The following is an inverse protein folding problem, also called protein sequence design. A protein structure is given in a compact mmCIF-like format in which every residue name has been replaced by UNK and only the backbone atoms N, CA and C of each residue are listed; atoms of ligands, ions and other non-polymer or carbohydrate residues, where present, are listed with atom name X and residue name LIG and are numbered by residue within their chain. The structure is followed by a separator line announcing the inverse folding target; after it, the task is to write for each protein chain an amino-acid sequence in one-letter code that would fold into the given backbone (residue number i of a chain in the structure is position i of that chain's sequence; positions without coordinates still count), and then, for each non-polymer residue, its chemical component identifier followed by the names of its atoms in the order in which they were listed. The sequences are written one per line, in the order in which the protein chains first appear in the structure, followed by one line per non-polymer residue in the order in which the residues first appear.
data_IF_609224729208
#
_entry.id   IF_609224729208
#
_cell.length_a   1.000
_cell.length_b   1.000
_cell.length_c   1.000
_cell.angle_alpha   90.00
_cell.angle_beta   90.00
_cell.angle_gamma   90.00
#
_symmetry.space_group_name_H-M   'P 1'
#
loop_
_entity.id
_entity.type
_entity.pdbx_description
1 polymer ?
#
# COMPACT_ATOMS: atom_id res chain seq x y z
N UNK A 1 6.42 -27.33 -7.25
CA UNK A 1 4.76 -27.35 -6.66
C UNK A 1 3.87 -28.23 -6.41
N UNK A 2 3.97 -29.50 -7.61
CA UNK A 2 2.86 -30.31 -7.35
C UNK A 2 3.03 -31.56 -6.11
N UNK A 3 4.62 -31.49 -6.16
CA UNK A 3 5.24 -32.67 -4.90
C UNK A 3 4.42 -31.52 -3.32
N UNK A 4 4.62 -30.34 -3.65
CA UNK A 4 4.19 -29.91 -2.34
C UNK A 4 3.02 -30.28 -1.89
N UNK A 5 2.22 -29.86 -3.16
CA UNK A 5 0.50 -30.05 -2.73
C UNK A 5 0.17 -31.26 -2.95
N UNK A 6 0.84 -32.32 -3.05
CA UNK A 6 1.10 -33.66 -3.13
C UNK A 6 0.97 -33.83 -1.40
N UNK A 7 2.43 -33.55 -0.55
CA UNK A 7 2.51 -34.03 0.11
C UNK A 7 1.56 -32.93 1.54
N UNK A 8 1.17 -31.96 1.01
CA UNK A 8 0.18 -31.22 1.97
C UNK A 8 -1.33 -31.82 1.66
N UNK A 9 -1.61 -32.61 0.96
CA UNK A 9 -2.89 -33.20 1.14
C UNK A 9 -2.96 -34.91 1.96
N UNK A 10 -1.65 -35.34 1.06
CA UNK A 10 -1.28 -36.53 2.34
C UNK A 10 -1.21 -36.12 3.92
N UNK A 11 -1.24 -35.19 4.20
CA UNK A 11 -0.55 -34.55 5.50
C UNK A 11 -2.11 -34.01 6.43
N UNK A 12 -3.04 -33.65 5.65
CA UNK A 12 -4.51 -33.31 5.62
C UNK A 12 -5.24 -34.77 5.90
N UNK A 13 -5.07 -35.71 4.72
CA UNK A 13 -5.81 -37.19 4.90
C UNK A 13 -5.34 -37.94 6.42
N UNK A 14 -4.27 -37.90 6.50
CA UNK A 14 -3.93 -38.14 8.16
C UNK A 14 -4.40 -37.62 9.41
N UNK A 15 -5.69 -38.33 9.87
CA UNK A 15 -6.62 -37.84 10.90
C UNK A 15 -5.25 -37.26 12.03
N UNK A 16 -4.61 -37.07 12.40
CA UNK A 16 -3.62 -36.47 12.96
C UNK A 16 -4.06 -34.80 12.91
N UNK A 17 -4.67 -34.57 13.74
CA UNK A 17 -6.29 -33.03 13.93
C UNK A 17 -4.28 -32.18 14.06
N UNK A 18 -3.46 -31.69 13.62
CA UNK A 18 -2.55 -30.91 13.28
C UNK A 18 -3.42 -29.34 12.68
N UNK A 19 -3.61 -28.46 13.43
CA UNK A 19 -4.72 -27.04 13.64
C UNK A 19 -3.12 -26.33 12.80
N UNK A 20 -1.62 -26.86 12.24
CA UNK A 20 -1.12 -25.94 11.71
C UNK A 20 -1.27 -25.58 10.01
N UNK A 21 -1.98 -26.51 9.67
CA UNK A 21 -2.44 -26.23 8.37
C UNK A 21 -3.60 -25.62 8.16
N UNK A 22 -3.82 -24.79 7.58
CA UNK A 22 -5.43 -24.19 7.29
C UNK A 22 -5.32 -24.50 5.31
N UNK A 23 -6.36 -24.76 5.04
CA UNK A 23 -6.63 -25.23 3.64
C UNK A 23 -7.23 -24.03 3.47
N UNK A 24 -6.62 -23.03 2.29
CA UNK A 24 -7.47 -21.74 1.77
C UNK A 24 -8.61 -22.51 0.48
N UNK A 25 -9.89 -22.27 0.74
CA UNK A 25 -10.85 -23.08 -0.14
C UNK A 25 -10.31 -22.30 -1.55
N UNK A 26 -10.04 -21.40 -1.96
CA UNK A 26 -9.52 -20.96 -2.98
C UNK A 26 -8.47 -20.13 -2.75
N UNK A 27 -7.68 -19.75 -4.17
CA UNK A 27 -6.11 -19.31 -3.77
C UNK A 27 -6.58 -17.32 -3.63
N UNK A 28 -6.20 -16.69 -3.02
CA UNK A 28 -6.43 -15.22 -2.62
C UNK A 28 -5.86 -14.71 -3.82
N UNK A 29 -6.76 -13.73 -4.36
CA UNK A 29 -5.99 -12.26 -5.38
C UNK A 29 -5.74 -11.68 -4.80
N UNK A 30 -3.96 -11.35 -4.80
CA UNK A 30 -3.16 -10.38 -4.33
C UNK A 30 -3.15 -8.76 -5.07
N UNK A 31 -3.40 -7.80 -4.38
CA UNK A 31 -3.12 -6.95 -5.07
C UNK A 31 -1.64 -6.41 -4.19
N UNK A 32 -0.85 -5.40 -4.77
CA UNK A 32 0.48 -4.83 -3.58
C UNK A 32 0.15 -3.66 -4.72
N UNK A 33 0.03 -2.79 -3.21
CA UNK A 33 0.10 -1.22 -3.90
C UNK A 33 1.58 -0.82 -3.78
N UNK A 34 1.61 -0.17 -4.77
CA UNK A 34 3.30 0.75 -5.38
C UNK A 34 3.07 1.46 -6.55
N UNK A 35 4.06 2.37 -6.68
CA UNK A 35 4.30 3.46 -8.14
C UNK A 35 4.69 2.07 -9.47
N UNK A 36 3.99 2.23 -10.23
CA UNK A 36 4.09 1.24 -11.25
C UNK A 36 5.26 1.62 -12.12
N UNK A 37 5.95 2.83 -11.81
CA UNK A 37 7.66 2.56 -12.24
C UNK A 37 9.09 2.09 -11.53
N UNK A 38 8.26 1.74 -9.84
CA UNK A 38 8.80 0.98 -9.09
C UNK A 38 8.75 -0.52 -8.81
N UNK A 39 9.65 -1.30 -9.35
CA UNK A 39 9.54 -2.60 -8.83
C UNK A 39 9.50 -3.02 -7.40
N UNK A 40 8.34 -3.90 -7.34
CA UNK A 40 7.81 -3.85 -6.02
C UNK A 40 8.74 -4.90 -4.99
N UNK A 41 10.34 -4.92 -5.36
CA UNK A 41 11.08 -5.99 -4.94
C UNK A 41 11.85 -5.53 -3.91
N UNK A 42 11.75 -4.59 -3.18
CA UNK A 42 12.47 -4.06 -2.35
C UNK A 42 11.55 -4.53 -1.07
N UNK A 43 10.45 -5.27 -1.60
CA UNK A 43 9.85 -5.44 -0.21
C UNK A 43 9.98 -7.05 -0.14
N UNK A 44 10.08 -7.48 0.62
CA UNK A 44 10.26 -9.18 1.33
C UNK A 44 9.42 -9.73 1.37
N UNK A 45 7.36 -9.01 1.11
CA UNK A 45 6.46 -10.24 0.76
C UNK A 45 6.75 -10.27 -0.60
N UNK A 46 6.69 -9.28 -1.78
CA UNK A 46 6.52 -9.36 -3.52
C UNK A 46 7.74 -10.08 -3.70
N UNK A 47 9.07 -10.16 -2.81
CA UNK A 47 10.17 -11.06 -3.24
C UNK A 47 9.63 -12.95 -2.96
N UNK A 48 8.91 -12.62 -1.68
CA UNK A 48 8.29 -14.41 -1.08
C UNK A 48 7.81 -14.93 -2.01
N UNK A 49 6.89 -13.90 -2.36
CA UNK A 49 5.45 -14.04 -3.31
C UNK A 49 5.93 -14.33 -5.07
N UNK A 50 6.58 -13.99 -5.55
CA UNK A 50 7.84 -14.48 -6.54
C UNK A 50 8.34 -15.50 -6.63
N UNK A 51 8.80 -15.47 -5.65
CA UNK A 51 9.99 -17.04 -5.13
C UNK A 51 9.13 -18.03 -5.31
N UNK A 52 7.94 -18.17 -4.70
CA UNK A 52 6.71 -18.57 -4.44
C UNK A 52 5.88 -18.75 -5.58
N UNK A 53 6.62 -18.34 -6.63
CA UNK A 53 5.57 -17.99 -7.93
C UNK A 53 3.79 -18.28 -7.63
N UNK A 54 3.34 -17.12 -6.29
CA UNK A 54 1.97 -16.91 -6.41
C UNK A 54 1.87 -15.51 -7.14
N UNK A 55 1.05 -15.78 -7.78
CA UNK A 55 0.67 -14.65 -8.56
C UNK A 55 -0.21 -13.37 -7.84
N UNK A 56 0.32 -11.90 -7.82
CA UNK A 56 0.17 -10.65 -7.81
C UNK A 56 -0.27 -9.42 -9.03
N UNK A 57 -0.99 -8.50 -8.21
CA UNK A 57 -1.05 -7.97 -8.99
C UNK A 57 -0.87 -6.25 -8.65
N UNK A 58 0.39 -5.46 -9.51
CA UNK A 58 0.71 -4.47 -9.13
C UNK A 58 -0.24 -3.28 -9.27
N UNK A 59 -1.06 -2.02 -8.24
CA UNK A 59 -1.93 -1.31 -8.35
C UNK A 59 -1.63 0.10 -7.83
N UNK A 60 -1.68 1.54 -7.92
CA UNK A 60 -1.32 2.65 -7.39
C UNK A 60 -2.69 3.26 -7.29
N UNK A 61 -2.56 4.73 -6.97
CA UNK A 61 -3.63 5.79 -6.75
C UNK A 61 -4.43 5.49 -7.71
N UNK A 62 -4.56 5.69 -8.79
CA UNK A 62 -5.56 5.59 -10.08
C UNK A 62 -6.30 4.34 -9.97
N UNK A 63 -5.55 3.35 -9.73
CA UNK A 63 -6.61 1.84 -9.69
C UNK A 63 -7.38 1.97 -7.91
N UNK A 64 -6.91 2.48 -7.02
CA UNK A 64 -7.60 2.48 -6.06
C UNK A 64 -8.87 3.39 -5.70
N UNK A 65 -8.63 4.75 -6.23
CA UNK A 65 -9.39 5.41 -6.26
C UNK A 65 -10.36 5.22 -7.83
N UNK A 66 -10.40 4.65 -8.74
CA UNK A 66 -11.34 3.78 -9.70
C UNK A 66 -11.97 2.27 -9.00
N UNK A 67 -12.36 1.97 -7.73
CA UNK A 67 -12.87 1.29 -6.75
C UNK A 67 -12.13 -0.34 -7.22
N UNK A 68 -11.17 -0.18 -7.67
CA UNK A 68 -10.60 -1.81 -8.44
C UNK A 68 -10.33 -2.37 -6.83
N UNK A 69 -10.21 -2.09 -5.48
CA UNK A 69 -9.96 -3.10 -4.23
C UNK A 69 -11.22 -4.12 -4.21
N UNK A 70 -12.44 -3.94 -4.38
CA UNK A 70 -13.30 -5.28 -3.99
C UNK A 70 -13.02 -6.43 -5.11
N UNK A 71 -11.85 -6.20 -6.16
CA UNK A 71 -11.85 -7.51 -6.91
C UNK A 71 -10.74 -8.16 -6.16
N UNK A 72 -10.02 -7.63 -4.63
CA UNK A 72 -9.23 -8.39 -4.65
C UNK A 72 -9.05 -9.18 -2.85
N UNK A 73 -8.96 -10.19 -2.65
CA UNK A 73 -9.04 -10.63 -1.34
C UNK A 73 -8.09 -10.24 -0.55
N UNK A 74 -6.67 -9.55 -0.95
CA UNK A 74 -5.75 -9.01 0.17
C UNK A 74 -4.98 -8.03 -0.27
N UNK A 75 -4.74 -7.01 0.03
CA UNK A 75 -3.72 -5.96 -0.42
C UNK A 75 -2.89 -5.65 0.42
N UNK A 76 -1.83 -5.59 0.14
CA UNK A 76 -0.43 -5.53 0.61
C UNK A 76 0.07 -3.99 0.58
N UNK A 77 0.90 -3.33 1.63
CA UNK A 77 1.48 -2.06 1.36
C UNK A 77 2.80 -2.43 2.38
N UNK A 78 3.88 -1.76 1.68
CA UNK A 78 4.93 -1.26 2.60
C UNK A 78 5.43 -0.18 2.78
N UNK A 79 5.55 0.37 1.81
CA UNK A 79 6.57 1.65 2.43
C UNK A 79 5.95 3.44 1.57
N UNK A 80 4.96 3.24 1.30
CA UNK A 80 4.45 4.18 1.16
C UNK A 80 3.64 5.43 1.78
N UNK A 81 3.83 6.28 1.41
CA UNK A 81 3.77 7.58 2.13
C UNK A 81 2.15 8.44 1.69
N UNK A 82 1.26 7.69 2.91
CA UNK A 82 0.08 8.34 3.01
C UNK A 82 -0.49 10.02 2.95
N UNK A 83 0.59 10.55 3.87
CA UNK A 83 0.86 11.92 4.68
C UNK A 83 0.93 12.72 3.30
N UNK A 84 1.49 12.54 2.33
CA UNK A 84 2.23 13.36 1.28
C UNK A 84 3.35 14.27 1.20
N UNK A 85 3.93 13.74 2.81
CA UNK A 85 5.21 14.63 3.04
C UNK A 85 6.21 14.58 2.50
N UNK A 86 6.71 13.15 1.54
CA UNK A 86 7.71 12.64 1.02
C UNK A 86 9.03 12.70 2.19
N UNK A 87 8.48 12.71 3.38
CA UNK A 87 9.41 13.01 4.66
C UNK A 87 10.77 12.17 4.83
N UNK A 88 10.64 10.87 4.69
CA UNK A 88 11.70 10.07 4.96
C UNK A 88 12.84 10.05 4.23
N UNK A 89 13.16 11.08 3.00
CA UNK A 89 13.89 11.35 2.38
C UNK A 89 14.57 12.37 2.31
N UNK A 90 13.40 13.30 2.87
CA UNK A 90 13.80 14.67 1.98
C UNK A 90 15.23 15.84 2.89
N UNK A 91 15.50 15.23 4.36
CA UNK A 91 16.46 15.74 5.27
C UNK A 91 18.08 15.14 4.21
N UNK A 92 18.03 14.12 3.73
CA UNK A 92 19.64 13.22 3.49
C UNK A 92 19.12 13.85 1.90
N UNK A 93 18.23 13.75 0.69
CA UNK A 93 17.80 13.89 -0.75
C UNK A 93 17.55 14.84 -1.07
N UNK A 94 17.36 15.90 -0.30
CA UNK A 94 15.92 17.21 -1.16
C UNK A 94 16.64 17.51 -2.21
N UNK A 95 18.31 17.94 -2.67
CA UNK A 95 18.36 18.39 -3.79
C UNK A 95 19.29 17.28 -4.60
N UNK A 96 19.19 15.84 -4.28
CA UNK A 96 18.56 14.74 -5.66
C UNK A 96 18.07 14.73 -6.58
N UNK A 97 18.53 14.53 -7.87
CA UNK A 97 17.78 14.56 -8.86
C UNK A 97 16.66 13.52 -9.00
N UNK A 98 16.94 12.37 -8.85
CA UNK A 98 15.52 11.14 -8.58
C UNK A 98 14.97 11.93 -7.25
N UNK A 99 15.30 12.60 -6.09
CA UNK A 99 13.84 12.96 -5.93
C UNK A 99 13.41 14.14 -6.05
N UNK A 100 13.62 15.18 -6.57
CA UNK A 100 12.72 16.13 -7.28
C UNK A 100 12.02 15.03 -8.32
N UNK A 101 12.58 14.51 -8.99
CA UNK A 101 11.82 13.78 -10.22
C UNK A 101 10.74 13.52 -9.52
N UNK A 102 10.70 12.70 -8.54
CA UNK A 102 9.71 11.86 -7.66
C UNK A 102 8.72 12.68 -6.89
N UNK A 103 9.13 14.27 -6.42
CA UNK A 103 8.28 14.83 -6.06
C UNK A 103 7.47 15.70 -7.78
N UNK A 104 8.38 15.70 -8.16
CA UNK A 104 6.98 16.58 -9.64
C UNK A 104 6.52 15.51 -9.79
N UNK A 105 7.11 14.19 -10.05
CA UNK A 105 5.85 12.79 -10.75
C UNK A 105 4.39 13.01 -10.10
N UNK A 106 4.78 12.57 -8.60
CA UNK A 106 3.84 12.50 -7.49
C UNK A 106 2.33 14.01 -7.60
N UNK A 107 3.49 14.93 -7.50
CA UNK A 107 2.42 16.55 -8.16
C UNK A 107 1.00 16.55 -9.63
N UNK A 108 1.95 15.84 -10.32
CA UNK A 108 1.93 15.80 -11.39
C UNK A 108 0.80 14.92 -11.71
N UNK A 109 0.90 13.73 -10.96
CA UNK A 109 -0.23 12.39 -10.93
C UNK A 109 -1.38 12.98 -10.11
N UNK A 110 -1.11 13.65 -9.18
CA UNK A 110 -2.47 14.53 -8.27
C UNK A 110 -3.04 15.06 -8.99
N UNK A 111 -2.63 16.15 -9.81
CA UNK A 111 -2.63 17.01 -10.85
C UNK A 111 -3.89 16.06 -11.62
N UNK A 112 -3.75 15.06 -12.69
CA UNK A 112 -4.06 14.65 -13.26
C UNK A 112 -5.41 13.83 -12.57
N UNK A 113 -5.38 13.40 -11.59
CA UNK A 113 -6.64 12.61 -10.54
C UNK A 113 -7.29 13.93 -10.15
N UNK A 114 -6.86 14.97 -10.68
CA UNK A 114 -8.05 16.40 -9.88
C UNK A 114 -8.13 16.71 -8.59
N UNK A 115 -6.91 16.26 -8.04
CA UNK A 115 -6.41 16.69 -6.74
C UNK A 115 -5.07 17.68 -6.50
N UNK A 116 -5.48 18.88 -5.88
CA UNK A 116 -4.52 19.84 -5.74
C UNK A 116 -3.08 19.77 -5.09
N UNK A 117 -3.13 18.82 -4.27
CA UNK A 117 -2.28 18.58 -3.43
C UNK A 117 -1.90 17.18 -3.71
N UNK A 118 -0.80 16.52 -2.97
CA UNK A 118 -0.28 14.92 -2.92
C UNK A 118 -1.11 14.66 -1.71
N UNK A 119 -1.11 15.12 -0.91
CA UNK A 119 -1.51 14.95 0.42
C UNK A 119 -3.61 14.47 0.40
N UNK A 120 -4.18 15.54 -0.39
CA UNK A 120 -5.28 15.36 -0.55
C UNK A 120 -5.35 14.06 -1.09
N UNK A 121 -5.07 13.63 -2.01
CA UNK A 121 -5.04 12.16 -3.30
C UNK A 121 -4.47 11.22 -2.37
N UNK A 122 -3.64 11.31 -1.61
CA UNK A 122 -3.00 9.90 -0.67
C UNK A 122 -4.08 9.99 0.80
N UNK A 123 -4.62 11.21 0.90
CA UNK A 123 -6.12 10.56 1.91
C UNK A 123 -7.48 9.73 1.21
N UNK A 124 -7.43 10.47 0.32
CA UNK A 124 -8.93 9.72 -0.30
C UNK A 124 -8.26 8.28 -0.89
N UNK A 125 -7.36 7.83 -1.14
CA UNK A 125 -6.57 6.43 -1.25
C UNK A 125 -6.52 5.71 -0.08
N UNK A 126 -6.66 6.48 1.15
CA UNK A 126 -6.20 6.00 2.65
C UNK A 126 -8.09 5.63 3.12
N UNK A 127 -8.68 6.60 2.65
CA UNK A 127 -9.89 6.04 2.60
C UNK A 127 -10.26 4.95 2.11
N UNK A 128 -10.21 4.82 0.37
CA UNK A 128 -11.01 3.78 0.12
C UNK A 128 -10.91 2.53 0.57
N UNK A 129 -8.98 2.68 1.05
CA UNK A 129 -8.46 1.70 1.55
C UNK A 129 -9.75 0.69 2.67
N UNK A 130 -9.48 1.80 3.68
CA UNK A 130 -10.43 1.68 4.79
C UNK A 130 -11.74 1.31 4.60
N UNK A 131 -12.75 1.77 3.46
CA UNK A 131 -13.57 1.04 3.28
C UNK A 131 -14.16 -0.50 2.65
N UNK A 132 -12.54 -0.46 1.92
CA UNK A 132 -11.91 -1.66 1.68
C UNK A 132 -12.14 -2.87 2.64
N UNK A 133 -11.30 -2.66 3.80
CA UNK A 133 -11.14 -3.37 4.67
C UNK A 133 -12.49 -3.62 5.51
N UNK A 134 -13.52 -2.53 6.03
CA UNK A 134 -15.06 -2.26 6.18
C UNK A 134 -15.60 -3.25 5.01
N UNK A 135 -15.56 -3.67 3.99
CA UNK A 135 -16.06 -4.41 3.31
C UNK A 135 -15.99 -6.01 3.09
N UNK A 136 -14.52 -6.33 4.33
CA UNK A 136 -13.89 -7.42 4.46
C UNK A 136 -12.81 -8.06 3.36
N UNK A 137 -12.48 -6.83 2.98
CA UNK A 137 -11.07 -7.06 2.03
C UNK A 137 -9.82 -7.18 3.73
N UNK A 138 -8.72 -7.86 3.06
CA UNK A 138 -7.54 -7.88 4.58
C UNK A 138 -6.71 -7.31 3.82
N UNK A 139 -5.96 -6.13 4.56
CA UNK A 139 -4.87 -5.67 4.58
C UNK A 139 -3.66 -6.18 5.07
N UNK A 140 -3.06 -6.39 4.56
CA UNK A 140 -1.33 -6.46 5.12
C UNK A 140 0.10 -4.97 4.82
N UNK A 141 0.11 -4.42 6.10
CA UNK A 141 0.65 -3.06 6.09
C UNK A 141 1.82 -3.24 6.93
N UNK A 142 2.87 -3.42 5.93
CA UNK A 142 3.92 -3.04 6.96
C UNK A 142 5.22 -1.53 6.96
N UNK A 143 5.83 -1.35 8.02
CA UNK A 143 6.88 -0.40 7.84
C UNK A 143 6.28 0.79 7.48
N UNK A 144 6.88 1.97 6.74
CA UNK A 144 6.30 3.49 6.66
C UNK A 144 5.35 3.14 6.46
N UNK A 145 4.59 2.37 5.54
CA UNK A 145 2.94 1.94 5.47
C UNK A 145 2.02 2.33 6.80
N UNK A 146 2.48 1.21 7.82
CA UNK A 146 1.67 1.33 8.53
C UNK A 146 1.35 2.56 9.56
N UNK A 147 2.44 3.15 9.58
CA UNK A 147 2.79 4.24 10.42
C UNK A 147 1.82 5.54 9.48
N UNK A 148 2.60 5.74 8.12
CA UNK A 148 1.47 6.86 7.18
C UNK A 148 0.08 6.50 7.03
N UNK A 149 -0.27 5.59 7.18
CA UNK A 149 -1.96 4.81 6.88
C UNK A 149 -2.42 5.40 8.03
N UNK A 150 -2.13 5.16 9.06
CA UNK A 150 -2.78 5.22 10.62
C UNK A 150 -2.95 7.11 10.77
N UNK A 151 -1.83 7.71 10.59
CA UNK A 151 -1.44 9.02 11.07
C UNK A 151 -2.74 9.56 9.46
N UNK A 152 -2.69 9.41 8.38
CA UNK A 152 -3.51 9.79 7.13
C UNK A 152 -5.17 9.59 7.70
N UNK A 153 -5.28 8.41 7.77
CA UNK A 153 -6.81 8.45 8.31
C UNK A 153 -7.34 9.49 9.88
N UNK A 154 -6.34 9.47 10.99
CA UNK A 154 -6.01 10.08 11.99
C UNK A 154 -6.28 11.65 11.87
N UNK A 155 -5.73 12.67 10.72
CA UNK A 155 -5.55 13.22 10.64
C UNK A 155 -6.71 14.31 9.41
N UNK A 156 -7.79 13.11 9.23
CA UNK A 156 -8.95 13.82 8.14
C UNK A 156 -9.24 14.74 8.07
N UNK A 157 -9.36 15.70 8.76
CA UNK A 157 -9.90 16.78 8.98
C UNK A 157 -8.71 18.12 8.58
N UNK A 158 -7.43 17.94 9.40
CA UNK A 158 -6.12 18.60 9.44
C UNK A 158 -5.45 18.40 8.39
N UNK A 159 -4.99 19.68 8.15
CA UNK A 159 -3.97 19.63 7.07
C UNK A 159 -1.91 19.70 8.21
N UNK A 160 -1.96 18.66 7.56
CA UNK A 160 -0.28 18.01 8.74
C UNK A 160 0.53 18.05 8.05
N UNK A 161 0.60 18.44 6.66
CA UNK A 161 1.59 18.55 5.44
C UNK A 161 2.35 19.99 5.63
N UNK A 162 3.32 19.53 5.92
CA UNK A 162 4.53 20.58 6.24
C UNK A 162 4.79 21.39 4.83
N UNK A 163 4.56 22.78 4.63
CA UNK A 163 4.75 23.87 3.79
C UNK A 163 6.30 23.07 3.11
N UNK A 164 7.16 22.93 3.24
CA UNK A 164 8.41 22.41 2.39
C UNK A 164 7.81 21.16 1.30
N UNK A 165 7.14 20.37 1.78
CA UNK A 165 6.24 19.40 0.75
C UNK A 165 5.31 19.83 -0.14
N UNK A 166 4.27 21.16 -0.10
CA UNK A 166 2.84 21.47 -0.73
C UNK A 166 2.97 22.72 -0.77
N UNK A 167 3.51 23.62 -0.12
CA UNK A 167 4.01 25.04 -0.10
C UNK A 167 2.92 25.97 0.58
N UNK A 168 2.29 25.17 1.30
CA UNK A 168 0.90 25.41 2.37
C UNK A 168 1.46 25.59 4.07
N UNK A 169 0.68 25.87 4.54
CA UNK A 169 1.27 26.17 6.07
C UNK A 169 0.28 24.93 6.65
N UNK A 170 0.82 24.34 7.63
CA UNK A 170 0.27 23.53 8.28
C UNK A 170 -1.38 24.19 8.93
N UNK A 171 -2.12 23.33 9.29
CA UNK A 171 -3.39 23.81 10.30
C UNK A 171 -2.46 24.27 12.17
N UNK A 172 -2.79 25.35 12.50
CA UNK A 172 -2.88 25.97 13.66
C UNK A 172 -3.32 25.57 14.49
N UNK A 173 -4.23 24.28 14.48
CA UNK A 173 -4.97 24.04 15.57
C UNK A 173 -5.01 21.99 15.89
N UNK A 174 -3.18 22.22 15.31
CA UNK A 174 -2.64 20.55 15.76
C UNK A 174 -1.96 20.32 16.89
N UNK A 175 -2.63 19.93 18.39
CA UNK A 175 -2.57 19.72 19.84
C UNK A 175 -2.35 18.26 19.79
#
# INVERSE_FOLDING_TARGET
PKLVAEKIRENIARTEVNKEIVILEKAPKIAIYSPKNKQPWDDAVTLALSYSEIPYDVIYDSEVLNNILPMYDWLHLHHEDFTGQYGKFYSAFKNASWYIQQKKEFERDARKLGYSKVSELKLDVAKKIKDYIFSGGFLFAMCSATDSYDIALSSENLDICHNVFDYDPIDSDIN
#
